data_IF_186510146624
#
_entry.id   IF_186510146624
#
_cell.length_a   1.000
_cell.length_b   1.000
_cell.length_c   1.000
_cell.angle_alpha   90.00
_cell.angle_beta   90.00
_cell.angle_gamma   90.00
#
_symmetry.space_group_name_H-M   'P 1'
#
loop_
_entity.id
_entity.type
_entity.pdbx_description
1 polymer ?
#
# COMPACT_ATOMS: atom_id res chain seq x y z
N UNK A 1 5.44 -1.74 17.10
CA UNK A 1 4.84 -0.99 15.80
C UNK A 1 3.79 -0.41 16.40
N UNK A 2 3.46 0.71 16.20
CA UNK A 2 2.28 1.65 16.44
C UNK A 2 1.23 1.13 15.14
N UNK A 3 -0.21 1.47 15.35
CA UNK A 3 -0.94 0.86 14.90
C UNK A 3 -2.19 2.48 13.94
N UNK A 4 -2.33 2.82 13.31
CA UNK A 4 -2.87 3.86 12.29
C UNK A 4 -4.17 3.70 12.23
N UNK A 5 -5.11 4.23 13.24
CA UNK A 5 -6.47 4.17 12.67
C UNK A 5 -7.35 4.96 11.38
N UNK A 6 -7.45 4.27 10.23
CA UNK A 6 -7.88 5.27 8.95
C UNK A 6 -9.25 5.21 8.88
N UNK A 7 -9.27 6.60 8.61
CA UNK A 7 -11.37 6.82 8.07
C UNK A 7 -11.78 6.30 7.05
N UNK A 8 -11.31 5.67 6.16
CA UNK A 8 -11.74 4.94 4.98
C UNK A 8 -11.86 3.37 5.21
N UNK A 9 -13.15 2.92 4.34
CA UNK A 9 -13.44 1.53 4.71
C UNK A 9 -12.94 0.62 3.63
N UNK A 10 -12.16 -0.66 3.70
CA UNK A 10 -12.03 -0.96 2.71
C UNK A 10 -12.77 -1.12 1.25
N UNK A 11 -12.62 -1.29 -0.05
CA UNK A 11 -13.59 -1.42 -1.10
C UNK A 11 -14.83 -2.83 -0.41
N UNK A 12 -16.21 -2.61 -0.98
CA UNK A 12 -16.86 -3.14 -0.86
C UNK A 12 -16.59 -3.89 -2.16
N UNK A 13 -17.64 -5.20 -1.72
CA UNK A 13 -17.52 -6.71 -3.06
C UNK A 13 -16.83 -7.52 -2.51
N UNK A 14 -16.81 -8.54 -3.32
CA UNK A 14 -16.31 -10.31 -3.15
C UNK A 14 -15.78 -10.57 -4.69
N UNK A 15 -15.99 -9.74 -5.87
CA UNK A 15 -15.26 -10.21 -7.22
C UNK A 15 -14.26 -9.04 -6.96
N UNK A 16 -13.06 -9.37 -7.61
CA UNK A 16 -11.97 -9.26 -8.01
C UNK A 16 -12.22 -7.58 -8.92
N UNK A 17 -13.07 -8.15 -9.61
CA UNK A 17 -13.29 -6.93 -11.15
C UNK A 17 -13.96 -5.94 -10.70
N UNK A 18 -14.92 -5.96 -9.63
CA UNK A 18 -15.46 -5.07 -9.00
C UNK A 18 -14.60 -4.48 -7.98
N UNK A 19 -14.06 -4.86 -7.51
CA UNK A 19 -13.22 -4.20 -6.25
C UNK A 19 -11.54 -3.65 -6.78
N UNK A 20 -11.48 -4.18 -8.27
CA UNK A 20 -10.68 -3.42 -8.93
C UNK A 20 -10.81 -2.33 -10.09
N UNK A 21 -12.43 -2.23 -9.99
CA UNK A 21 -12.96 -0.87 -10.70
C UNK A 21 -12.71 0.37 -9.99
N UNK A 22 -13.22 0.07 -8.79
CA UNK A 22 -13.20 1.15 -7.24
C UNK A 22 -11.49 1.67 -7.88
N UNK A 23 -10.62 0.55 -7.35
CA UNK A 23 -9.34 0.92 -6.85
C UNK A 23 -8.47 1.60 -7.74
N UNK A 24 -8.56 1.20 -9.20
CA UNK A 24 -8.15 1.62 -10.36
C UNK A 24 -8.80 2.94 -10.82
N UNK A 25 -10.15 3.37 -10.25
CA UNK A 25 -10.52 4.70 -10.70
C UNK A 25 -10.03 5.99 -9.58
N UNK A 26 -9.85 5.28 -8.25
CA UNK A 26 -8.75 6.08 -7.62
C UNK A 26 -7.85 6.01 -7.84
N UNK A 27 -6.92 4.99 -8.18
CA UNK A 27 -5.97 5.07 -8.63
C UNK A 27 -5.36 5.91 -10.32
N UNK A 28 -6.76 6.26 -11.02
CA UNK A 28 -6.43 6.91 -11.86
C UNK A 28 -6.26 8.64 -11.74
N UNK A 29 -7.35 9.14 -11.07
CA UNK A 29 -7.02 10.13 -9.85
C UNK A 29 -5.90 10.35 -9.13
N UNK A 30 -4.94 9.61 -8.89
CA UNK A 30 -3.51 9.91 -8.05
C UNK A 30 -3.11 10.16 -9.29
N UNK A 31 -3.36 9.26 -10.67
CA UNK A 31 -2.34 9.45 -11.36
C UNK A 31 -2.35 10.52 -12.71
N UNK A 32 -3.47 11.48 -12.82
CA UNK A 32 -4.01 12.25 -13.21
C UNK A 32 -3.53 13.89 -12.32
N UNK A 33 -3.25 13.29 -10.73
CA UNK A 33 -2.50 14.64 -9.72
C UNK A 33 -1.17 14.32 -10.13
N UNK A 34 -0.68 13.30 -10.97
CA UNK A 34 0.50 13.11 -11.02
C UNK A 34 1.76 13.65 -12.67
N UNK A 35 2.89 14.04 -12.55
CA UNK A 35 3.27 14.38 -13.38
C UNK A 35 3.69 13.13 -14.51
N UNK A 36 4.28 12.08 -14.13
CA UNK A 36 5.48 11.16 -14.75
C UNK A 36 4.87 9.87 -14.01
N UNK A 37 5.25 9.52 -12.92
CA UNK A 37 5.11 8.25 -12.21
C UNK A 37 4.18 8.66 -10.81
N UNK A 38 2.76 7.78 -10.73
CA UNK A 38 1.87 7.95 -9.83
C UNK A 38 2.58 7.46 -8.22
N UNK A 39 2.55 8.52 -7.62
CA UNK A 39 3.01 8.71 -6.28
C UNK A 39 2.07 9.43 -5.16
N UNK A 40 2.34 9.10 -4.10
CA UNK A 40 1.69 9.52 -3.17
C UNK A 40 2.93 10.16 -1.99
N UNK A 41 2.23 11.25 -1.05
CA UNK A 41 3.55 11.86 -0.11
C UNK A 41 3.41 11.19 1.34
N UNK A 42 4.71 10.61 1.45
CA UNK A 42 4.13 9.99 3.13
C UNK A 42 4.44 10.83 4.29
N UNK A 43 3.34 10.93 5.48
CA UNK A 43 3.84 11.80 6.66
C UNK A 43 5.11 11.17 7.51
N UNK A 44 5.21 9.87 7.61
CA UNK A 44 6.76 9.61 8.18
C UNK A 44 8.01 9.55 7.73
N UNK A 45 7.66 9.33 6.15
CA UNK A 45 9.22 10.14 5.26
C UNK A 45 9.15 11.67 5.20
N UNK A 46 9.27 12.32 6.01
CA UNK A 46 9.07 13.15 5.98
C UNK A 46 8.16 13.96 4.18
N UNK A 47 7.13 13.62 3.61
CA UNK A 47 6.39 13.82 2.67
C UNK A 47 7.14 13.68 0.74
N UNK A 48 8.41 12.27 1.18
CA UNK A 48 8.84 11.95 0.22
C UNK A 48 7.75 11.14 -0.62
N UNK A 49 8.34 10.87 -2.04
CA UNK A 49 7.04 9.82 -2.87
C UNK A 49 7.42 8.62 -2.94
N UNK A 50 5.89 8.65 -2.70
CA UNK A 50 6.16 6.57 -2.49
C UNK A 50 4.92 6.59 -3.87
N UNK A 51 5.79 5.88 -4.63
CA UNK A 51 5.40 5.20 -6.43
C UNK A 51 4.69 4.43 -6.26
N UNK A 52 3.63 4.02 -6.86
CA UNK A 52 2.08 3.39 -6.44
C UNK A 52 2.08 2.07 -7.56
N UNK A 53 3.23 2.02 -8.43
CA UNK A 53 2.85 1.28 -10.06
C UNK A 53 3.51 -0.54 -9.20
N UNK A 54 3.84 -0.48 -8.63
CA UNK A 54 4.90 -1.36 -7.72
C UNK A 54 4.04 -2.55 -7.82
N UNK A 55 2.76 -1.36 -7.14
CA UNK A 55 1.75 -2.20 -6.29
C UNK A 55 0.97 -3.11 -7.56
N UNK A 56 0.51 -2.80 -8.34
CA UNK A 56 0.05 -3.33 -9.76
C UNK A 56 1.00 -4.37 -9.95
N UNK A 57 2.00 -4.30 -10.51
CA UNK A 57 2.77 -5.44 -11.24
C UNK A 57 3.01 -5.86 -10.08
N UNK A 58 3.50 -6.15 -8.57
CA UNK A 58 3.19 -6.85 -7.60
C UNK A 58 2.11 -8.04 -7.53
N UNK A 59 0.65 -7.27 -7.74
CA UNK A 59 -0.22 -7.77 -7.68
C UNK A 59 -1.39 -8.58 -8.76
N UNK A 60 -0.40 -8.33 -9.91
CA UNK A 60 -0.45 -9.09 -10.81
C UNK A 60 0.15 -10.37 -11.14
N UNK A 61 1.25 -10.41 -10.60
CA UNK A 61 2.16 -11.83 -10.14
C UNK A 61 1.45 -12.95 -9.28
N UNK A 62 0.57 -12.50 -8.30
CA UNK A 62 -0.17 -13.19 -7.68
C UNK A 62 -1.31 -14.07 -8.37
N UNK A 63 -0.66 -15.39 -8.08
CA UNK A 63 -2.32 -16.53 -9.01
C UNK A 63 -3.25 -16.57 -8.70
N UNK A 64 -3.46 -16.36 -7.32
CA UNK A 64 -4.55 -16.25 -6.80
C UNK A 64 -5.66 -15.18 -6.57
N UNK A 65 -7.00 -15.50 -7.06
CA UNK A 65 -8.07 -14.28 -7.35
C UNK A 65 -8.16 -13.58 -6.01
N UNK A 66 -8.36 -14.64 -5.14
CA UNK A 66 -9.18 -14.35 -3.45
C UNK A 66 -8.29 -13.67 -2.70
N UNK A 67 -6.69 -13.50 -2.91
CA UNK A 67 -5.77 -13.35 -2.35
C UNK A 67 -5.49 -11.65 -3.36
N UNK A 68 -5.46 -11.57 -4.48
CA UNK A 68 -5.48 -10.09 -5.87
C UNK A 68 -6.84 -9.37 -4.65
N UNK A 69 -8.04 -9.79 -4.63
CA UNK A 69 -8.91 -9.08 -4.09
C UNK A 69 -8.93 -8.37 -2.76
N UNK A 70 -8.26 -9.64 -1.91
CA UNK A 70 -7.98 -8.82 -0.86
C UNK A 70 -7.38 -8.09 -0.40
N UNK A 71 -5.97 -7.89 -1.21
CA UNK A 71 -4.99 -7.29 -1.09
C UNK A 71 -5.84 -5.64 -1.73
N UNK A 72 -6.67 -5.90 -3.34
CA UNK A 72 -7.25 -4.68 -3.46
C UNK A 72 -7.84 -3.50 -2.67
N UNK A 73 -8.58 -4.63 -2.06
CA UNK A 73 -9.84 -3.75 -1.41
C UNK A 73 -9.63 -2.74 -0.54
N UNK A 74 -7.82 -3.44 0.84
CA UNK A 74 -7.23 -2.31 1.14
C UNK A 74 -6.52 -0.97 0.34
N UNK A 75 -6.29 -0.56 -0.76
CA UNK A 75 -5.82 0.09 -1.66
C UNK A 75 -5.98 1.51 -1.04
N UNK A 76 -7.30 1.63 -0.43
CA UNK A 76 -7.78 2.77 -0.51
C UNK A 76 -6.91 3.29 0.99
N UNK A 77 -7.10 2.33 2.19
CA UNK A 77 -7.01 2.66 3.32
C UNK A 77 -5.46 2.64 3.68
N UNK A 78 -4.86 2.06 2.52
CA UNK A 78 -3.30 2.17 2.53
C UNK A 78 -2.63 3.77 2.44
N UNK A 79 -3.41 3.89 0.81
CA UNK A 79 -2.90 5.49 0.61
C UNK A 79 -3.52 6.03 1.67
N UNK A 80 -4.18 6.09 2.51
CA UNK A 80 -4.90 7.44 3.75
C UNK A 80 -3.56 7.18 4.41
N UNK A 81 -3.56 5.66 4.94
CA UNK A 81 -2.50 5.30 6.00
C UNK A 81 -0.76 5.87 5.70
N UNK A 82 -0.17 5.55 4.83
CA UNK A 82 0.83 6.58 4.30
C UNK A 82 0.53 8.13 4.15
N UNK A 83 -0.06 8.62 3.57
CA UNK A 83 -0.41 9.97 3.23
C UNK A 83 -0.07 10.59 5.29
N UNK A 84 -0.88 9.89 6.07
CA UNK A 84 -0.90 10.91 7.08
C UNK A 84 -0.43 9.87 8.34
N UNK A 85 -0.02 8.73 8.55
CA UNK A 85 0.74 8.19 9.31
C UNK A 85 1.74 8.84 9.28
N UNK A 86 2.74 9.17 10.66
CA UNK A 86 3.76 9.33 11.40
C UNK A 86 4.86 7.95 11.98
N UNK A 87 3.66 6.94 12.44
CA UNK A 87 4.45 6.01 12.99
C UNK A 87 5.56 5.30 12.12
N UNK A 88 6.26 4.88 13.27
CA UNK A 88 7.53 3.90 13.37
C UNK A 88 7.08 2.37 12.46
N UNK A 89 7.49 2.52 11.41
CA UNK A 89 7.21 1.00 10.61
C UNK A 89 8.62 -0.02 11.39
N UNK A 90 8.14 -1.49 11.40
CA UNK A 90 8.83 -2.37 11.29
C UNK A 90 9.53 -2.33 9.96
N UNK A 91 10.90 -2.22 10.11
CA UNK A 91 12.26 -2.02 8.89
C UNK A 91 12.73 -2.84 8.97
N UNK A 92 12.77 -4.06 7.95
CA UNK A 92 14.12 -5.30 7.84
C UNK A 92 14.52 -5.24 6.33
N UNK A 93 16.08 -5.49 6.37
CA UNK A 93 16.79 -5.81 5.11
C UNK A 93 15.80 -6.86 4.00
N UNK A 94 15.81 -6.55 2.94
CA UNK A 94 15.31 -7.46 2.09
C UNK A 94 15.88 -8.51 2.31
N UNK A 95 16.35 -10.29 2.38
CA UNK A 95 16.77 -10.86 2.31
C UNK A 95 17.41 -11.63 1.01
N UNK A 96 16.06 -11.70 0.25
CA UNK A 96 16.37 -12.04 -1.78
C UNK A 96 17.46 -10.77 -1.84
N UNK A 97 17.20 -9.39 -1.79
CA UNK A 97 17.67 -8.33 -2.34
C UNK A 97 18.26 -7.30 -1.01
N UNK A 98 19.61 -7.53 -0.64
CA UNK A 98 19.97 -6.52 0.41
C UNK A 98 20.22 -5.40 -0.08
N UNK A 99 20.20 -4.55 -1.12
CA UNK A 99 19.93 -3.48 -1.91
C UNK A 99 18.61 -2.84 -1.50
N UNK A 100 17.94 -3.85 -0.65
CA UNK A 100 16.26 -3.11 -0.53
C UNK A 100 16.21 -3.58 0.81
N UNK A 101 15.33 -2.05 1.98
CA UNK A 101 14.46 -2.41 2.60
C UNK A 101 12.80 -2.45 2.86
N UNK A 102 12.34 -3.12 3.65
CA UNK A 102 11.04 -3.26 3.72
C UNK A 102 10.63 -2.97 4.87
N UNK A 103 9.59 -1.45 4.62
CA UNK A 103 8.99 -1.15 5.78
C UNK A 103 7.37 -1.63 5.79
N UNK A 104 7.20 -1.94 6.81
CA UNK A 104 6.24 -2.87 7.24
C UNK A 104 5.08 -1.77 8.13
N UNK A 105 4.19 -1.03 7.70
CA UNK A 105 2.88 -0.38 8.70
C UNK A 105 1.77 -1.08 9.00
N UNK A 106 1.39 -0.55 10.13
CA UNK A 106 0.02 -0.99 10.88
C UNK A 106 -1.10 -0.50 10.30
N UNK A 107 -2.33 -0.70 9.64
CA UNK A 107 -3.33 -0.41 9.78
C UNK A 107 -4.53 -0.75 10.18
N UNK A 108 -5.47 0.08 10.80
CA UNK A 108 -6.76 -0.73 11.56
C UNK A 108 -8.00 0.20 11.18
N UNK A 109 -8.47 -0.66 10.44
CA UNK A 109 -10.05 0.33 10.04
C UNK A 109 -10.92 0.62 10.85
N UNK A 110 -11.89 1.24 10.71
CA UNK A 110 -13.56 1.57 11.70
C UNK A 110 -13.94 0.59 12.16
N UNK A 111 -13.89 -0.59 10.86
CA UNK A 111 -14.21 -1.76 11.35
C UNK A 111 -13.08 -2.64 12.38
N UNK A 112 -12.27 -2.38 13.08
CA UNK A 112 -11.60 -2.44 13.51
C UNK A 112 -10.55 -3.83 12.79
N UNK A 113 -10.77 -3.75 11.64
CA UNK A 113 -9.84 -4.36 11.24
C UNK A 113 -8.59 -4.40 10.70
N UNK A 114 -7.68 -5.31 10.99
CA UNK A 114 -6.07 -5.06 10.75
C UNK A 114 -5.60 -5.59 9.69
N UNK A 115 -4.80 -3.98 9.00
CA UNK A 115 -4.12 -4.59 7.58
C UNK A 115 -2.56 -3.97 8.00
N UNK A 116 -1.66 -4.32 7.04
CA UNK A 116 -0.27 -4.27 6.74
C UNK A 116 0.10 -3.45 5.47
N UNK A 117 0.54 -2.86 5.62
CA UNK A 117 1.38 -1.79 4.28
C UNK A 117 2.54 -2.11 4.03
N UNK A 118 3.07 -2.80 2.85
CA UNK A 118 4.38 -2.84 2.64
C UNK A 118 4.92 -1.89 1.41
N UNK A 119 5.94 -1.20 2.03
CA UNK A 119 6.56 -0.57 1.55
C UNK A 119 8.39 -0.57 0.91
N UNK A 120 8.78 -0.58 -0.14
CA UNK A 120 10.28 -0.76 -0.33
C UNK A 120 10.47 0.27 -0.81
N UNK A 121 11.55 -0.13 0.28
CA UNK A 121 13.04 1.49 -0.38
C UNK A 121 14.29 0.73 -1.21
N UNK A 122 14.52 1.61 -2.29
CA UNK A 122 15.97 1.02 -2.66
C UNK A 122 17.07 1.91 -1.80
N UNK A 123 18.00 1.20 -1.59
CA UNK A 123 19.24 1.97 -0.37
C UNK A 123 20.19 2.74 -1.80
N UNK A 124 19.95 2.67 -3.19
CA UNK A 124 21.24 3.17 -3.90
C UNK A 124 20.25 4.58 -4.37
N UNK A 125 18.58 4.52 -5.03
CA UNK A 125 18.43 5.61 -5.13
C UNK A 125 17.29 6.15 -4.26
N UNK A 126 17.18 5.60 -3.05
CA UNK A 126 16.52 6.22 -1.89
C UNK A 126 14.43 6.00 -2.14
N UNK A 127 14.45 5.85 -3.52
CA UNK A 127 13.36 5.44 -3.73
C UNK A 127 12.66 4.61 -3.16
N UNK A 128 11.27 5.22 -2.52
CA UNK A 128 10.23 4.41 -1.76
C UNK A 128 9.20 4.08 -2.82
N UNK A 129 8.63 2.72 -2.59
CA UNK A 129 7.61 2.15 -3.47
C UNK A 129 6.57 1.39 -3.15
N UNK A 130 5.07 1.48 -3.16
CA UNK A 130 4.11 0.51 -2.46
C UNK A 130 4.13 -0.80 -3.07
N UNK A 131 4.56 -2.04 -2.76
CA UNK A 131 4.54 -2.95 -2.68
C UNK A 131 3.56 -3.82 -2.13
N UNK A 132 3.04 -3.87 -1.51
CA UNK A 132 1.74 -4.48 -1.56
C UNK A 132 0.94 -4.35 -0.39
N UNK A 133 -0.13 -4.64 0.20
CA UNK A 133 -1.00 -4.58 1.01
C UNK A 133 -2.15 -5.31 1.49
N UNK A 134 -2.07 -6.02 2.92
CA UNK A 134 -2.78 -7.01 3.27
C UNK A 134 -3.26 -7.32 4.45
N UNK A 135 -4.46 -8.29 4.43
CA UNK A 135 -5.05 -8.08 5.96
C UNK A 135 -4.38 -9.20 6.77
N UNK A 136 -4.37 -8.68 7.87
CA UNK A 136 -3.79 -9.97 9.07
C UNK A 136 -4.60 -11.29 9.36
N UNK A 137 -5.59 -11.14 9.43
CA UNK A 137 -6.69 -12.58 9.68
C UNK A 137 -7.03 -12.69 7.48
N UNK A 138 -7.18 -13.97 7.55
CA UNK A 138 -7.65 -15.04 6.25
C UNK A 138 -8.76 -14.51 5.82
#
# INVERSE_FOLDING_TARGET
MKIYQVKSSPYPGTNYKEVYQKASYTYSKLRRKSKRRPYVRSAYFNKEKIFLSLFWEHLYEKLNYRDKTRRVKYFLCAIELIENSKFDPESKENVDKKSEILHRFAGKTKDNKMFFVQIKEDKRTEEKWLMSVFPVQK
#
